data_IF_917682233580
#
_entry.id   IF_917682233580
#
_cell.length_a   1.000
_cell.length_b   1.000
_cell.length_c   1.000
_cell.angle_alpha   90.00
_cell.angle_beta   90.00
_cell.angle_gamma   90.00
#
_symmetry.space_group_name_H-M   'P 1'
#
loop_
_entity.id
_entity.type
_entity.pdbx_description
1 polymer ?
#
# COMPACT_ATOMS: atom_id res chain seq x y z
N UNK A 1 -0.39 15.53 1.52
CA UNK A 1 0.00 16.87 0.79
C UNK A 1 -0.30 17.16 -0.18
N UNK A 2 -0.33 15.98 -1.76
CA UNK A 2 -0.51 16.58 -2.58
C UNK A 2 -1.51 16.84 -3.00
N UNK A 3 -3.00 15.64 -2.73
CA UNK A 3 -4.21 15.72 -2.69
C UNK A 3 -4.71 16.99 -1.93
N UNK A 4 -4.02 18.14 -1.11
CA UNK A 4 -4.42 19.26 -1.38
C UNK A 4 -3.94 20.76 -1.85
N UNK A 5 -2.71 20.24 -2.09
CA UNK A 5 -1.75 21.39 -2.90
C UNK A 5 -2.56 21.95 -3.73
N UNK A 6 -3.74 21.67 -4.43
CA UNK A 6 -4.87 22.20 -5.14
C UNK A 6 -5.88 23.38 -4.45
N UNK A 7 -6.30 22.61 -3.40
CA UNK A 7 -7.61 23.28 -2.77
C UNK A 7 -6.58 23.79 -1.63
N UNK A 8 -5.77 23.96 -0.54
CA UNK A 8 -4.87 24.51 0.06
C UNK A 8 -3.53 24.28 -0.07
N UNK A 9 -2.59 25.19 -0.69
CA UNK A 9 -1.64 24.99 -0.91
C UNK A 9 -0.32 26.09 -0.07
N UNK A 10 -0.50 26.60 1.29
CA UNK A 10 -0.29 26.78 2.08
C UNK A 10 -0.26 25.75 3.17
N UNK A 11 -1.44 25.11 3.79
CA UNK A 11 -1.54 23.74 4.35
C UNK A 11 -0.58 22.80 3.71
N UNK A 12 -0.54 22.47 2.80
CA UNK A 12 -0.17 21.16 1.71
C UNK A 12 1.84 21.50 2.14
N UNK A 13 1.64 22.79 2.07
CA UNK A 13 3.04 23.23 2.01
C UNK A 13 3.57 22.87 3.54
N UNK A 14 2.76 23.24 4.54
CA UNK A 14 2.82 23.23 6.20
C UNK A 14 3.51 22.08 6.65
N UNK A 15 2.68 20.87 6.12
CA UNK A 15 2.50 19.33 6.30
C UNK A 15 3.82 18.92 5.73
N UNK A 16 4.06 19.43 4.45
CA UNK A 16 5.79 18.92 3.64
C UNK A 16 6.85 19.13 4.70
N UNK A 17 6.09 20.20 5.36
CA UNK A 17 8.03 21.52 5.96
C UNK A 17 7.81 20.41 7.71
N UNK A 18 6.57 19.99 8.28
CA UNK A 18 6.61 19.62 9.29
C UNK A 18 6.94 17.78 9.34
N UNK A 19 6.36 17.12 8.10
CA UNK A 19 7.25 15.91 7.94
C UNK A 19 8.70 16.09 7.29
N UNK A 20 9.11 16.72 6.75
CA UNK A 20 10.73 16.94 6.23
C UNK A 20 11.32 17.23 7.94
N UNK A 21 10.80 18.23 8.56
CA UNK A 21 11.50 18.28 10.69
C UNK A 21 11.28 17.12 10.88
N UNK A 22 9.94 16.09 10.89
CA UNK A 22 9.93 15.09 11.58
C UNK A 22 11.25 13.61 11.49
N UNK A 23 11.60 13.78 10.02
CA UNK A 23 12.09 12.96 8.74
C UNK A 23 14.02 13.00 9.43
N UNK A 24 14.28 14.36 10.09
CA UNK A 24 15.69 14.54 10.31
C UNK A 24 15.71 14.50 11.78
N UNK A 25 14.66 14.08 12.91
CA UNK A 25 14.56 13.43 14.44
C UNK A 25 14.33 12.24 14.12
N UNK A 26 14.10 11.44 13.05
CA UNK A 26 13.79 10.15 13.02
C UNK A 26 14.93 9.70 12.64
N UNK A 27 15.61 9.80 11.61
CA UNK A 27 17.21 9.55 11.35
C UNK A 27 18.06 9.42 12.40
N UNK A 28 17.77 9.74 13.74
CA UNK A 28 19.00 10.01 14.88
C UNK A 28 18.06 8.97 15.90
N UNK A 29 16.90 8.27 15.36
CA UNK A 29 15.94 7.61 16.92
C UNK A 29 16.53 6.04 16.27
N UNK A 30 16.38 5.81 14.93
CA UNK A 30 15.93 4.52 14.36
C UNK A 30 15.35 3.04 14.98
N UNK A 31 14.13 4.18 16.13
CA UNK A 31 13.27 3.03 16.75
C UNK A 31 12.08 2.53 15.93
N UNK A 32 11.48 1.47 15.52
CA UNK A 32 10.41 0.78 15.02
C UNK A 32 9.07 0.90 15.86
N UNK A 33 7.97 1.12 15.64
CA UNK A 33 6.73 1.27 16.45
C UNK A 33 5.46 0.68 15.86
N UNK A 34 4.25 -0.10 16.96
CA UNK A 34 3.48 -0.62 16.38
C UNK A 34 3.72 -1.33 15.10
N UNK A 35 4.40 -2.84 15.47
CA UNK A 35 4.70 -3.76 14.02
C UNK A 35 5.38 -3.16 12.66
N UNK A 36 5.70 -2.10 13.00
CA UNK A 36 6.65 -1.50 12.00
C UNK A 36 8.15 -1.26 11.99
N UNK A 37 8.79 -1.89 11.86
CA UNK A 37 10.45 -2.33 11.79
C UNK A 37 11.03 -0.51 11.67
N UNK A 38 11.56 0.31 12.45
CA UNK A 38 12.46 1.57 11.64
C UNK A 38 12.93 1.86 10.24
N UNK A 39 13.15 0.88 9.92
CA UNK A 39 13.69 0.36 7.94
C UNK A 39 12.29 0.65 7.27
N UNK A 40 11.58 0.00 7.99
CA UNK A 40 9.96 0.14 6.98
C UNK A 40 9.44 1.44 6.94
N UNK A 41 9.41 2.36 8.25
CA UNK A 41 9.07 3.38 8.36
C UNK A 41 9.87 4.41 7.92
N UNK A 42 11.43 4.21 7.28
CA UNK A 42 11.96 5.27 6.75
C UNK A 42 11.77 5.19 5.81
N UNK A 43 11.45 3.92 4.96
CA UNK A 43 11.55 3.50 3.35
C UNK A 43 10.22 4.08 3.16
N UNK A 44 9.09 3.72 3.90
CA UNK A 44 7.94 4.65 2.95
C UNK A 44 7.95 5.86 3.38
N UNK A 45 8.09 6.24 4.75
CA UNK A 45 8.48 8.22 4.85
C UNK A 45 9.38 8.81 3.79
N UNK A 46 10.32 8.28 2.97
CA UNK A 46 11.69 8.78 2.25
C UNK A 46 10.63 8.56 0.51
N UNK A 47 9.74 7.49 0.30
CA UNK A 47 9.34 7.37 -0.82
C UNK A 47 7.89 8.35 -0.86
N UNK A 48 7.68 8.79 0.33
CA UNK A 48 5.96 9.97 0.02
C UNK A 48 7.00 11.41 0.14
N UNK A 49 8.01 11.33 1.13
CA UNK A 49 8.72 12.93 0.66
C UNK A 49 9.28 12.94 -0.59
N UNK A 50 9.79 11.78 -1.08
CA UNK A 50 10.11 11.70 -2.33
C UNK A 50 8.94 12.06 -3.91
N UNK A 51 8.11 11.43 -3.42
CA UNK A 51 7.07 12.04 -4.43
C UNK A 51 6.46 13.39 -4.38
N UNK A 52 7.00 13.96 -2.51
CA UNK A 52 5.63 15.50 -2.19
C UNK A 52 6.57 16.38 -3.00
N UNK A 53 8.35 15.96 -2.67
CA UNK A 53 9.04 17.11 -2.92
C UNK A 53 10.65 16.82 -4.25
N UNK A 54 10.00 16.17 -4.90
CA UNK A 54 11.48 15.66 -5.64
C UNK A 54 13.06 16.00 -5.54
N UNK A 55 13.01 15.69 -3.94
CA UNK A 55 14.66 16.36 -3.10
C UNK A 55 15.70 14.37 -3.40
N UNK A 56 16.27 14.49 -3.94
CA UNK A 56 17.42 13.05 -4.79
C UNK A 56 17.53 12.69 -3.23
N UNK A 57 18.16 13.31 -2.02
CA UNK A 57 18.11 12.46 -1.07
C UNK A 57 17.03 11.22 0.05
N UNK A 58 15.97 11.98 -0.77
CA UNK A 58 15.13 11.00 -0.20
C UNK A 58 14.68 9.59 -1.13
N UNK A 59 15.23 9.83 -2.32
CA UNK A 59 15.19 8.56 -3.76
C UNK A 59 16.65 7.80 -3.06
N UNK A 60 17.43 8.34 -2.83
CA UNK A 60 18.78 8.06 -2.78
C UNK A 60 18.48 6.86 -1.36
N UNK A 61 17.55 6.92 -0.87
CA UNK A 61 17.34 6.63 0.04
C UNK A 61 16.90 4.56 0.05
N UNK A 62 15.60 4.77 -1.38
CA UNK A 62 15.17 3.53 -1.98
C UNK A 62 16.13 3.12 -2.99
N UNK A 63 16.90 3.70 -3.27
CA UNK A 63 17.85 3.15 -4.08
C UNK A 63 19.23 2.64 -3.64
N UNK A 64 19.71 3.02 -2.27
CA UNK A 64 20.65 2.40 -1.07
C UNK A 64 19.63 1.45 -0.53
N UNK A 65 18.51 1.13 -0.31
CA UNK A 65 17.44 0.33 0.14
C UNK A 65 17.61 -1.11 -0.91
N UNK A 66 17.66 -0.89 -2.11
CA UNK A 66 17.31 -2.05 -3.34
C UNK A 66 17.89 -3.28 -3.19
N UNK A 67 18.89 -3.66 -2.80
CA UNK A 67 19.50 -5.30 -2.62
C UNK A 67 19.09 -5.69 -1.31
N UNK A 68 18.79 -5.35 0.00
CA UNK A 68 17.95 -5.13 1.23
C UNK A 68 16.20 -5.63 0.50
N UNK A 69 15.77 -5.00 -0.32
CA UNK A 69 14.28 -5.39 -0.78
C UNK A 69 14.59 -6.40 -1.90
N UNK A 70 15.30 -6.54 -2.69
CA UNK A 70 15.42 -7.52 -3.45
C UNK A 70 15.70 -9.30 -2.78
N UNK A 71 16.60 -8.89 -1.27
CA UNK A 71 17.00 -10.32 -0.86
C UNK A 71 15.13 -10.51 -0.23
N UNK A 72 14.76 -9.58 0.64
CA UNK A 72 13.53 -9.87 1.04
C UNK A 72 12.63 -10.24 0.44
N UNK A 73 12.40 -9.72 -1.28
CA UNK A 73 11.26 -10.56 -2.46
C UNK A 73 11.77 -11.59 -2.38
N UNK A 74 13.33 -12.31 -2.20
CA UNK A 74 13.59 -13.97 -2.32
C UNK A 74 13.13 -14.24 -1.27
N UNK A 75 13.13 -14.04 -0.38
CA UNK A 75 13.14 -15.05 0.91
C UNK A 75 11.49 -14.67 1.36
N UNK A 76 10.69 -14.47 0.83
CA UNK A 76 9.19 -13.98 1.12
C UNK A 76 8.97 -13.53 2.19
N UNK A 77 9.97 -11.92 2.38
CA UNK A 77 9.83 -11.84 3.34
C UNK A 77 9.70 -10.71 3.78
N UNK A 78 8.62 -10.04 2.28
CA UNK A 78 8.87 -8.27 1.93
C UNK A 78 7.48 -8.29 2.93
N UNK A 79 7.57 -7.45 3.66
CA UNK A 79 6.46 -6.73 4.37
C UNK A 79 5.40 -5.54 3.90
N UNK A 80 4.44 -5.91 4.06
CA UNK A 80 3.08 -4.63 3.45
C UNK A 80 3.80 -3.13 3.46
N UNK A 81 4.60 -2.34 4.00
CA UNK A 81 5.04 -1.04 4.19
C UNK A 81 6.09 -0.48 2.79
N UNK A 82 6.88 -2.53 2.84
CA UNK A 82 7.80 -2.39 1.91
C UNK A 82 7.42 -2.28 0.46
N UNK A 83 6.12 -2.76 0.46
CA UNK A 83 5.55 -3.13 -0.91
C UNK A 83 4.96 -1.44 -1.16
N UNK A 84 3.92 -0.51 0.21
CA UNK A 84 3.51 0.25 -0.40
C UNK A 84 4.83 1.53 -0.71
N UNK A 85 6.21 1.52 -0.12
CA UNK A 85 7.23 2.31 -0.47
C UNK A 85 7.46 1.89 -2.07
N UNK A 86 7.47 0.88 -2.03
CA UNK A 86 7.69 0.11 -3.62
C UNK A 86 6.95 1.18 -4.59
N UNK A 87 5.69 0.92 -4.32
CA UNK A 87 4.35 1.25 -5.06
C UNK A 87 4.42 2.98 -4.61
N UNK A 88 4.38 3.69 -4.59
CA UNK A 88 4.66 5.07 -3.89
C UNK A 88 5.87 5.49 -5.09
N UNK A 89 7.52 4.71 -5.09
CA UNK A 89 8.40 5.08 -5.65
C UNK A 89 8.13 4.99 -7.37
N UNK A 90 7.11 3.98 -7.77
CA UNK A 90 6.64 3.77 -8.65
C UNK A 90 6.09 4.74 -9.53
N UNK A 91 5.02 4.90 -8.73
CA UNK A 91 3.93 5.77 -9.10
C UNK A 91 4.00 7.09 -9.10
N UNK A 92 5.28 7.71 -8.61
CA UNK A 92 5.79 9.04 -8.66
C UNK A 92 5.63 9.66 -9.90
N UNK A 93 5.55 10.94 -9.89
CA UNK A 93 5.34 11.56 -10.88
C UNK A 93 7.01 12.41 -10.89
N UNK A 94 7.95 12.20 -10.30
CA UNK A 94 9.67 12.37 -10.19
C UNK A 94 10.32 11.30 -11.00
N UNK A 95 11.70 12.36 -11.30
CA UNK A 95 12.57 11.34 -12.18
C UNK A 95 12.83 10.09 -11.25
N UNK A 96 13.05 9.21 -11.62
CA UNK A 96 13.36 7.95 -10.99
C UNK A 96 14.09 6.73 -11.97
N UNK A 97 14.69 5.99 -10.84
CA UNK A 97 15.79 4.91 -11.53
C UNK A 97 14.87 4.38 -12.72
N UNK A 98 15.11 4.11 -13.95
CA UNK A 98 14.07 3.00 -14.49
C UNK A 98 14.14 1.56 -14.28
N UNK A 99 15.44 1.54 -14.09
CA UNK A 99 15.92 -0.10 -13.22
C UNK A 99 15.60 -0.44 -12.34
N UNK A 100 15.79 0.33 -11.07
CA UNK A 100 14.81 -0.04 -9.98
C UNK A 100 13.15 0.08 -10.28
N UNK A 101 12.92 0.72 -10.68
CA UNK A 101 11.11 0.85 -11.23
C UNK A 101 10.72 -0.01 -11.67
N UNK A 102 11.36 -1.15 -12.51
CA UNK A 102 11.38 -2.72 -13.46
C UNK A 102 11.48 -3.76 -12.41
N UNK A 103 13.02 -3.46 -11.70
CA UNK A 103 12.90 -4.51 -10.21
C UNK A 103 11.54 -4.52 -9.71
N UNK A 104 11.53 -3.41 -8.94
CA UNK A 104 9.92 -3.17 -7.81
C UNK A 104 9.05 -3.62 -9.04
N UNK A 105 8.53 -3.13 -9.74
CA UNK A 105 7.37 -3.31 -10.64
C UNK A 105 7.05 -5.07 -10.45
N UNK A 106 8.28 -5.78 -10.61
CA UNK A 106 8.17 -7.12 -10.68
C UNK A 106 8.00 -7.61 -9.62
N UNK A 107 8.51 -7.36 -8.40
CA UNK A 107 8.27 -7.87 -7.47
C UNK A 107 6.96 -7.42 -6.60
N UNK A 108 6.23 -6.48 -7.19
CA UNK A 108 4.76 -5.97 -6.48
C UNK A 108 3.89 -7.07 -7.29
N UNK A 109 4.46 -7.35 -8.62
CA UNK A 109 3.32 -7.57 -9.60
C UNK A 109 3.23 -9.23 -9.20
N UNK A 110 4.69 -9.81 -8.68
CA UNK A 110 5.11 -11.18 -8.09
C UNK A 110 3.78 -11.69 -6.85
N UNK A 111 3.59 -10.37 -5.76
CA UNK A 111 2.96 -10.56 -4.87
C UNK A 111 1.70 -10.50 -5.12
N UNK A 112 1.15 -9.32 -6.28
CA UNK A 112 -0.18 -9.43 -6.50
C UNK A 112 -0.93 -10.52 -7.43
N UNK A 113 -0.04 -11.75 -8.03
CA UNK A 113 -0.36 -13.33 -8.73
C UNK A 113 -0.48 -13.78 -7.69
N UNK A 114 -0.17 -14.04 -6.81
CA UNK A 114 -0.07 -14.88 -5.47
C UNK A 114 -0.77 -14.87 -4.65
N UNK A 115 -1.41 -13.29 -4.23
CA UNK A 115 -2.59 -12.98 -3.77
C UNK A 115 -3.50 -13.33 -4.99
N UNK A 116 -3.80 -13.27 -6.03
CA UNK A 116 -4.53 -13.30 -7.09
C UNK A 116 -5.35 -14.97 -7.12
N UNK A 117 -4.06 -15.96 -7.38
CA UNK A 117 -4.03 -17.44 -7.31
C UNK A 117 -4.53 -17.93 -5.95
N UNK A 118 -4.26 -17.29 -4.74
CA UNK A 118 -4.79 -17.79 -3.27
C UNK A 118 -6.31 -17.69 -3.37
N UNK A 119 -6.99 -17.02 -4.24
CA UNK A 119 -8.90 -16.08 -4.13
C UNK A 119 -9.82 -17.30 -4.64
N UNK A 120 -9.62 -17.78 -6.09
CA UNK A 120 -10.11 -18.43 -6.48
C UNK A 120 -10.87 -19.87 -6.28
N UNK A 121 -9.87 -20.52 -5.17
CA UNK A 121 -10.09 -21.50 -4.40
C UNK A 121 -10.79 -21.49 -3.04
N UNK A 122 -11.20 -20.11 -2.79
CA UNK A 122 -11.99 -19.77 -1.29
C UNK A 122 -13.17 -19.16 -2.06
N UNK A 123 -14.27 -19.16 -2.63
CA UNK A 123 -15.33 -18.57 -3.53
C UNK A 123 -15.63 -17.48 -2.33
N UNK A 124 -15.35 -18.28 -1.03
CA UNK A 124 -15.72 -16.92 0.50
C UNK A 124 -14.75 -17.82 1.26
N UNK A 125 -13.63 -16.95 1.62
CA UNK A 125 -12.72 -16.67 2.85
C UNK A 125 -13.68 -16.93 4.00
N UNK A 126 -13.73 -18.26 4.17
CA UNK A 126 -14.19 -18.14 5.83
C UNK A 126 -13.75 -17.37 6.54
N UNK A 127 -14.24 -16.43 7.01
CA UNK A 127 -13.84 -15.62 8.30
C UNK A 127 -13.98 -16.68 9.67
N UNK A 128 -13.73 -17.83 9.74
CA UNK A 128 -13.28 -18.47 11.08
C UNK A 128 -11.95 -18.47 11.54
N UNK A 129 -10.92 -17.61 11.33
CA UNK A 129 -9.52 -17.12 11.98
C UNK A 129 -9.32 -16.04 12.18
N UNK A 130 -10.40 -14.74 13.04
CA UNK A 130 -10.82 -14.16 13.57
C UNK A 130 -10.10 -12.72 12.79
N UNK A 131 -9.82 -11.02 13.59
CA UNK A 131 -9.22 -10.13 13.39
C UNK A 131 -8.09 -10.10 12.27
N UNK A 132 -7.65 -11.03 11.95
CA UNK A 132 -5.80 -11.37 11.97
C UNK A 132 -6.05 -11.94 10.01
N UNK A 133 -7.13 -12.41 9.80
CA UNK A 133 -7.75 -12.65 8.36
C UNK A 133 -8.37 -11.58 7.44
N UNK A 134 -9.25 -10.83 8.41
CA UNK A 134 -9.67 -9.90 8.15
C UNK A 134 -8.13 -8.36 7.28
N UNK A 135 -7.61 -8.30 8.21
CA UNK A 135 -6.32 -7.89 8.44
C UNK A 135 -5.36 -7.69 6.76
N UNK A 136 -5.42 -9.38 6.85
CA UNK A 136 -4.53 -9.74 5.62
C UNK A 136 -5.17 -9.41 4.26
N UNK A 137 -6.97 -9.53 4.54
CA UNK A 137 -7.30 -9.59 3.17
C UNK A 137 -7.62 -8.06 2.86
N UNK A 138 -7.92 -6.71 3.56
CA UNK A 138 -7.99 -5.56 3.52
C UNK A 138 -6.55 -5.27 2.99
N UNK A 139 -5.42 -5.63 3.45
CA UNK A 139 -4.47 -5.10 3.16
C UNK A 139 -4.19 -6.25 1.73
N UNK A 140 -3.87 -7.24 1.40
CA UNK A 140 -4.28 -8.12 0.24
C UNK A 140 -5.18 -6.92 -0.89
N UNK A 141 -6.48 -6.38 -1.05
CA UNK A 141 -6.84 -5.93 -1.98
C UNK A 141 -7.04 -4.49 -2.03
N UNK A 142 -6.26 -3.70 -1.07
CA UNK A 142 -5.68 -2.87 -1.26
C UNK A 142 -4.45 -2.65 -2.07
N UNK A 143 -3.08 -3.72 -1.81
CA UNK A 143 -2.20 -4.09 -2.80
C UNK A 143 -2.15 -4.07 -4.09
N UNK A 144 -3.89 -5.00 -4.50
CA UNK A 144 -4.36 -5.15 -5.84
C UNK A 144 -4.94 -3.92 -6.46
N UNK A 145 -5.53 -3.31 -5.79
CA UNK A 145 -6.01 -1.80 -6.15
C UNK A 145 -5.39 -1.15 -6.66
N UNK A 146 -3.99 -1.27 -5.94
CA UNK A 146 -3.24 0.14 -6.34
C UNK A 146 -1.95 -0.86 -7.43
N UNK A 147 -2.26 -1.77 -7.55
CA UNK A 147 -1.35 -2.62 -8.59
C UNK A 147 -2.19 -2.24 -9.89
N UNK A 148 -3.49 -2.53 -9.75
CA UNK A 148 -4.57 -2.63 -11.12
C UNK A 148 -4.30 -1.02 -11.57
N UNK A 149 -4.31 0.25 -10.79
CA UNK A 149 -4.28 0.92 -10.69
C UNK A 149 -2.87 1.85 -11.47
N UNK A 150 -1.45 1.60 -10.77
CA UNK A 150 -0.51 2.18 -11.23
C UNK A 150 0.09 1.25 -12.53
N UNK A 151 -0.07 -0.20 -12.61
CA UNK A 151 0.51 -1.09 -13.97
C UNK A 151 -0.80 -0.65 -15.10
N UNK A 152 -2.27 -0.57 -14.63
CA UNK A 152 -3.02 -0.12 -15.49
C UNK A 152 -3.57 -1.76 -16.35
N UNK A 153 -2.46 -2.78 -15.86
CA UNK A 153 -3.42 -4.28 -16.83
C UNK A 153 -5.00 -4.43 -16.33
N UNK A 154 -5.76 -4.06 -15.00
CA UNK A 154 -7.23 -4.29 -14.78
C UNK A 154 -7.55 -5.96 -14.76
N UNK A 155 -6.53 -6.32 -14.40
CA UNK A 155 -6.79 -7.79 -14.45
C UNK A 155 -7.66 -8.40 -12.67
N UNK A 156 -6.96 -7.26 -11.71
CA UNK A 156 -7.79 -7.86 -10.77
C UNK A 156 -8.88 -7.14 -9.85
N UNK A 157 -9.61 -6.94 -11.22
CA UNK A 157 -11.19 -5.88 -10.61
C UNK A 157 -12.25 -6.85 -10.06
N UNK A 158 -12.26 -8.51 -11.06
CA UNK A 158 -13.43 -8.85 -9.95
C UNK A 158 -13.35 -9.64 -9.30
N UNK A 159 -11.98 -9.43 -8.98
CA UNK A 159 -10.99 -10.24 -7.38
C UNK A 159 -11.68 -9.51 -6.63
N UNK A 160 -11.36 -7.68 -6.88
CA UNK A 160 -11.51 -7.30 -5.73
C UNK A 160 -13.48 -6.68 -5.46
N UNK A 161 -14.06 -6.62 -6.83
CA UNK A 161 -15.87 -6.87 -6.36
C UNK A 161 -16.12 -7.98 -5.83
N UNK A 162 -15.43 -9.02 -5.93
CA UNK A 162 -16.17 -10.30 -5.23
C UNK A 162 -15.86 -10.33 -4.02
N UNK A 163 -14.46 -9.54 -3.28
CA UNK A 163 -14.20 -9.54 -1.78
C UNK A 163 -15.13 -7.91 -1.62
N UNK A 164 -15.22 -7.04 -2.07
CA UNK A 164 -16.02 -6.02 -1.97
C UNK A 164 -17.28 -6.70 -1.48
N UNK A 165 -18.48 -7.40 -1.95
CA UNK A 165 -19.72 -8.23 -1.77
C UNK A 165 -19.25 -8.95 -0.62
N UNK A 166 -18.39 -9.79 -0.56
CA UNK A 166 -18.11 -10.41 1.19
C UNK A 166 -18.06 -9.36 2.30
N UNK A 167 -17.60 -8.49 2.07
CA UNK A 167 -17.46 -7.38 3.07
C UNK A 167 -18.94 -6.98 3.33
N UNK A 168 -19.29 -6.96 2.38
CA UNK A 168 -21.46 -6.06 2.28
C UNK A 168 -21.94 -7.44 3.07
N UNK A 169 -21.63 -8.55 3.23
CA UNK A 169 -22.48 -9.56 3.90
C UNK A 169 -22.61 -10.84 2.79
N UNK A 170 -22.29 -10.96 2.30
CA UNK A 170 -22.04 -12.23 0.87
C UNK A 170 -21.40 -12.86 1.41
N UNK A 171 -21.06 -13.49 2.65
CA UNK A 171 -20.87 -14.33 3.11
C UNK A 171 -21.25 -15.81 3.98
N UNK A 172 -21.16 -16.58 4.47
CA UNK A 172 -21.63 -17.59 4.63
C UNK A 172 -22.72 -17.30 6.00
N UNK A 173 -22.03 -16.38 6.68
CA UNK A 173 -22.74 -16.09 8.04
C UNK A 173 -23.71 -14.75 7.68
N UNK A 174 -23.78 -14.13 6.41
CA UNK A 174 -24.41 -12.68 6.33
C UNK A 174 -23.93 -11.64 7.25
N UNK A 175 -22.74 -11.46 7.46
CA UNK A 175 -22.31 -10.36 8.90
C UNK A 175 -21.46 -9.58 7.50
N UNK A 176 -22.31 -8.36 7.81
CA UNK A 176 -21.50 -7.04 7.07
C UNK A 176 -20.41 -6.33 7.88
N UNK A 177 -19.09 -6.98 7.75
CA UNK A 177 -17.99 -6.48 8.11
C UNK A 177 -17.71 -4.77 8.24
N UNK A 178 -18.57 -4.31 7.01
CA UNK A 178 -18.46 -3.04 6.40
C UNK A 178 -18.98 -2.18 8.55
N UNK A 179 -20.13 -2.51 9.00
CA UNK A 179 -21.11 -1.74 9.67
C UNK A 179 -20.23 -2.20 11.06
N UNK A 180 -20.05 -3.28 11.54
CA UNK A 180 -19.50 -3.92 12.51
C UNK A 180 -17.92 -3.40 12.53
N UNK A 181 -17.26 -3.56 11.64
CA UNK A 181 -15.53 -3.78 12.21
C UNK A 181 -15.30 -2.44 11.32
N UNK A 182 -14.91 -2.32 10.11
CA UNK A 182 -14.04 -1.87 9.23
C UNK A 182 -14.48 -0.16 9.51
N UNK A 183 -15.68 0.62 9.34
CA UNK A 183 -15.82 1.20 9.44
C UNK A 183 -15.08 2.13 10.57
N UNK A 184 -14.92 1.36 12.22
CA UNK A 184 -14.46 1.70 13.21
C UNK A 184 -12.91 1.68 13.17
N UNK A 185 -12.54 1.35 11.85
CA UNK A 185 -10.79 0.93 12.10
C UNK A 185 -10.35 2.11 10.59
N UNK A 186 -9.62 2.75 11.17
CA UNK A 186 -9.08 4.11 10.02
C UNK A 186 -8.00 2.82 9.25
N UNK A 187 -7.38 1.88 9.32
CA UNK A 187 -6.56 1.67 8.46
C UNK A 187 -7.18 0.92 7.27
N UNK A 188 -8.40 -0.47 7.86
CA UNK A 188 -8.98 -0.70 6.73
C UNK A 188 -10.31 -0.34 6.07
N UNK A 189 -10.77 1.09 6.42
CA UNK A 189 -11.25 2.25 5.96
C UNK A 189 -10.48 2.77 4.54
N UNK A 190 -9.16 3.13 4.98
CA UNK A 190 -8.25 3.42 3.78
C UNK A 190 -8.50 2.96 2.79
N UNK A 191 -7.88 0.79 3.39
CA UNK A 191 -7.75 -0.18 2.54
C UNK A 191 -9.59 -0.39 1.59
N UNK A 192 -10.27 0.21 2.20
CA UNK A 192 -11.79 0.18 1.23
C UNK A 192 -11.85 0.96 0.20
N UNK A 193 -11.80 1.90 0.53
CA UNK A 193 -12.04 3.34 -0.21
C UNK A 193 -10.37 2.65 -1.28
N UNK A 194 -9.73 2.57 -1.25
CA UNK A 194 -8.72 1.87 -2.35
C UNK A 194 -9.69 1.07 -3.56
N UNK A 195 -10.30 -0.26 -2.97
CA UNK A 195 -10.71 -0.65 -3.46
C UNK A 195 -12.60 -0.36 -4.25
N UNK A 196 -13.01 0.44 -3.36
CA UNK A 196 -14.04 1.44 -3.90
C UNK A 196 -13.53 2.63 -5.39
N UNK A 197 -12.33 2.84 -5.00
CA UNK A 197 -11.93 3.63 -6.02
C UNK A 197 -11.69 3.26 -7.49
N UNK A 198 -10.89 1.74 -7.39
CA UNK A 198 -10.63 0.80 -8.32
C UNK A 198 -11.95 0.12 -9.58
N UNK A 199 -13.29 -0.35 -8.27
CA UNK A 199 -14.23 -0.49 -8.76
C UNK A 199 -15.04 0.77 -9.92
N UNK A 200 -15.12 1.97 -9.60
CA UNK A 200 -15.12 3.07 -10.24
C UNK A 200 -14.37 3.11 -11.11
N UNK A 201 -13.62 2.80 -11.50
CA UNK A 201 -12.69 3.31 -12.95
C UNK A 201 -13.37 1.98 -13.73
N UNK A 202 -13.54 1.07 -13.50
CA UNK A 202 -14.39 0.41 -14.28
C UNK A 202 -16.10 0.33 -14.75
N UNK A 203 -16.49 1.26 -14.00
CA UNK A 203 -18.30 0.68 -14.10
C UNK A 203 -18.24 2.12 -14.83
#
# INVERSE_FOLDING_TARGET
SHSYQKYDSKYATDIIQLAAGLWKQAEKARAGRDGITGEQARLMAAAELYRATGQQKYAAVLEASEGGLMQKAQEEAIGRYDYLAAVTYIATKQRVDVELCNRLIRVVMNRAEEIAAGIPRLAYREVNQGKAAIDDMMWDMALLSVVDYVITNYEYGHIIESQYYFLWGRNAKSYCFWEQDISQNPAWTACYLMMLSEMRTHG
#
